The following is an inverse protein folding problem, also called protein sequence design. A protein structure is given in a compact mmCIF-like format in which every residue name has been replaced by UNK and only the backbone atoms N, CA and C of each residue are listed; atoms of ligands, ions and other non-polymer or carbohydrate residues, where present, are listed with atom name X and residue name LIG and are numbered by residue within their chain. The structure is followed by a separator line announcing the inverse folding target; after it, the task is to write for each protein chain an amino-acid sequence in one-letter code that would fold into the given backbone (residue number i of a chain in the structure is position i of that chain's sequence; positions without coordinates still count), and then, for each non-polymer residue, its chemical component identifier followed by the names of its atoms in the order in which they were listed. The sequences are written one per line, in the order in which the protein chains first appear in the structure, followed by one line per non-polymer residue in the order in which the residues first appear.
data_IF_715221366019
#
_entry.id   IF_715221366019
#
_cell.length_a   1.000
_cell.length_b   1.000
_cell.length_c   1.000
_cell.angle_alpha   90.00
_cell.angle_beta   90.00
_cell.angle_gamma   90.00
#
_symmetry.space_group_name_H-M   'P 1'
#
loop_
_entity.id
_entity.type
_entity.pdbx_description
1 polymer ?
#
# COMPACT_ATOMS: atom_id res chain seq x y z
N UNK A 1 -15.28 5.85 14.37
CA UNK A 1 -15.76 6.89 14.99
C UNK A 1 -14.55 8.26 14.42
N UNK A 2 -15.54 9.68 14.12
CA UNK A 2 -14.88 10.80 13.69
C UNK A 2 -13.52 11.41 15.01
N UNK A 3 -12.37 11.57 14.13
CA UNK A 3 -11.27 11.80 14.76
C UNK A 3 -11.57 13.53 14.95
N UNK A 4 -12.17 14.35 14.60
CA UNK A 4 -12.78 15.16 15.02
C UNK A 4 -13.43 15.57 15.94
N UNK A 5 -13.73 14.89 16.90
CA UNK A 5 -14.93 15.03 17.86
C UNK A 5 -13.56 14.34 19.08
N UNK A 6 -12.35 13.74 18.99
CA UNK A 6 -11.19 13.65 20.12
C UNK A 6 -10.36 15.02 20.11
N UNK A 7 -10.24 16.33 19.06
CA UNK A 7 -9.81 17.41 19.03
C UNK A 7 -10.34 18.37 20.24
N UNK A 8 -11.58 18.31 20.41
CA UNK A 8 -12.67 19.55 21.11
C UNK A 8 -12.36 19.44 22.83
N UNK A 9 -12.25 17.99 23.32
CA UNK A 9 -12.37 18.05 24.99
C UNK A 9 -10.86 17.86 25.63
N UNK A 10 -11.03 18.65 26.32
CA UNK A 10 -9.49 18.75 27.12
C UNK A 10 -9.12 16.94 27.75
N UNK A 11 -7.85 16.48 27.69
CA UNK A 11 -7.23 15.15 27.92
C UNK A 11 -8.53 14.66 28.84
N UNK A 12 -8.58 14.85 30.01
CA UNK A 12 -9.16 15.03 31.29
C UNK A 12 -10.21 14.14 30.91
N UNK A 13 -11.37 15.04 30.12
CA UNK A 13 -12.68 15.01 29.58
C UNK A 13 -12.14 13.72 28.28
N UNK A 14 -11.48 13.84 28.08
CA UNK A 14 -11.61 13.12 26.95
C UNK A 14 -11.24 11.06 27.61
N UNK A 15 -10.29 11.30 28.35
CA UNK A 15 -10.37 10.01 28.73
C UNK A 15 -11.48 9.70 29.69
N UNK A 16 -12.30 10.19 30.93
CA UNK A 16 -13.29 10.08 31.06
C UNK A 16 -14.50 9.62 30.71
N UNK A 17 -14.84 10.10 29.95
CA UNK A 17 -16.32 10.42 28.85
C UNK A 17 -15.79 9.42 27.72
N UNK A 18 -14.88 9.20 27.28
CA UNK A 18 -14.86 8.12 25.89
C UNK A 18 -14.45 7.25 26.38
N UNK A 19 -13.06 6.90 27.23
CA UNK A 19 -12.65 5.89 27.38
C UNK A 19 -13.02 5.14 28.77
N UNK A 20 -13.43 5.91 29.60
CA UNK A 20 -13.86 4.95 30.53
C UNK A 20 -15.64 5.16 30.73
N UNK A 21 -16.39 6.19 30.63
CA UNK A 21 -17.59 5.89 30.77
C UNK A 21 -18.19 6.00 29.28
N UNK A 22 -17.84 6.31 28.01
CA UNK A 22 -18.27 5.47 26.76
C UNK A 22 -17.72 4.14 26.51
N UNK A 23 -16.27 3.56 26.36
CA UNK A 23 -16.05 2.24 25.79
C UNK A 23 -15.97 1.77 27.22
N UNK A 24 -15.99 1.80 27.95
CA UNK A 24 -15.60 0.88 29.71
C UNK A 24 -14.37 0.47 29.45
N UNK A 25 -13.23 1.05 29.09
CA UNK A 25 -12.04 0.68 28.92
C UNK A 25 -11.38 0.32 30.22
N UNK A 26 -10.72 -0.71 30.30
CA UNK A 26 -9.71 -1.41 31.71
C UNK A 26 -8.54 -0.85 31.02
N UNK A 27 -7.99 -1.14 30.01
CA UNK A 27 -6.35 -1.50 29.67
C UNK A 27 -6.95 -0.49 28.72
N UNK A 28 -5.53 0.56 28.66
CA UNK A 28 -5.12 2.02 27.10
C UNK A 28 -3.64 1.32 27.05
N UNK A 29 -3.76 0.78 25.54
CA UNK A 29 -2.70 0.57 24.84
C UNK A 29 -2.14 2.02 23.83
N UNK A 30 -1.07 2.53 24.01
CA UNK A 30 -0.57 3.81 23.32
C UNK A 30 1.06 3.92 22.56
N UNK A 31 1.26 4.46 21.40
CA UNK A 31 2.30 4.07 21.38
C UNK A 31 3.13 5.72 22.14
N UNK A 32 4.78 5.89 22.08
CA UNK A 32 5.59 5.99 22.42
C UNK A 32 5.03 8.24 22.49
N UNK A 33 4.52 8.28 21.28
CA UNK A 33 4.65 9.83 20.13
C UNK A 33 3.29 9.86 20.20
N UNK A 34 2.35 9.36 20.54
CA UNK A 34 0.77 9.16 20.37
C UNK A 34 0.13 10.65 21.28
N UNK A 35 -0.60 11.50 20.52
CA UNK A 35 -1.09 12.21 21.28
C UNK A 35 -2.48 12.52 21.34
N UNK A 36 -3.42 12.90 22.08
CA UNK A 36 -4.51 12.85 21.98
C UNK A 36 -5.58 14.35 22.89
N UNK A 37 -6.32 14.24 22.46
CA UNK A 37 -7.02 15.68 23.48
C UNK A 37 -6.95 16.90 22.84
N UNK A 38 -7.60 17.71 23.36
CA UNK A 38 -7.44 19.23 23.02
C UNK A 38 -6.21 19.92 22.30
N UNK A 39 -5.70 20.35 21.32
CA UNK A 39 -4.58 20.95 21.05
C UNK A 39 -3.24 19.25 21.16
N UNK A 40 -3.70 18.58 21.32
CA UNK A 40 -2.72 17.12 21.38
C UNK A 40 -1.76 17.48 22.22
N UNK A 41 -1.99 18.08 23.41
CA UNK A 41 -1.34 17.91 24.81
C UNK A 41 -1.42 16.76 25.51
N UNK A 42 -2.42 16.08 24.98
CA UNK A 42 -2.55 14.76 25.93
C UNK A 42 -1.56 13.70 25.76
N UNK A 43 -0.36 13.26 26.49
CA UNK A 43 0.26 11.88 25.63
C UNK A 43 0.09 10.67 26.70
N UNK A 44 1.59 9.71 26.67
CA UNK A 44 1.85 8.95 27.25
C UNK A 44 2.08 9.33 29.41
N UNK A 45 2.70 10.89 29.18
CA UNK A 45 2.82 10.32 30.83
C UNK A 45 1.68 11.25 31.37
N UNK A 46 1.17 11.95 30.76
CA UNK A 46 -0.16 12.35 31.45
C UNK A 46 -0.71 11.66 31.70
N UNK A 47 -1.26 10.36 30.72
CA UNK A 47 -2.31 9.16 31.51
C UNK A 47 -1.46 8.08 32.44
N UNK A 48 -0.15 8.12 32.65
CA UNK A 48 0.46 7.39 33.74
C UNK A 48 0.90 8.04 34.81
N UNK A 49 0.04 9.51 34.69
CA UNK A 49 0.47 10.31 35.96
C UNK A 49 -0.92 10.17 36.57
N UNK A 50 -2.02 10.08 36.21
CA UNK A 50 -3.24 9.83 36.27
C UNK A 50 -3.46 8.37 36.18
N UNK A 51 -3.13 7.73 35.96
CA UNK A 51 -3.82 6.17 35.82
C UNK A 51 -4.57 5.65 37.42
N UNK A 52 -3.97 6.25 38.08
CA UNK A 52 -4.81 5.64 39.40
C UNK A 52 -6.52 6.40 39.84
N UNK A 53 -6.03 7.72 38.94
CA UNK A 53 -7.54 8.28 39.10
C UNK A 53 -8.45 7.86 38.16
N UNK A 54 -7.77 7.67 37.34
CA UNK A 54 -8.54 6.77 35.88
C UNK A 54 -9.09 5.35 35.78
N UNK A 55 -8.73 4.77 37.02
CA UNK A 55 -8.36 3.70 37.40
C UNK A 55 -8.04 2.77 35.73
N UNK A 56 -7.04 2.90 35.07
CA UNK A 56 -7.24 2.67 33.86
C UNK A 56 -5.57 1.67 33.99
N UNK A 57 -5.17 0.79 33.67
CA UNK A 57 -4.03 -0.05 32.79
C UNK A 57 -3.36 0.85 31.87
N UNK A 58 -2.05 0.85 32.20
CA UNK A 58 -1.60 1.69 30.73
C UNK A 58 -0.37 1.18 30.19
N UNK A 59 -0.20 0.66 29.07
CA UNK A 59 0.80 0.00 28.40
C UNK A 59 1.41 0.83 27.00
N UNK A 60 2.51 1.38 27.19
CA UNK A 60 3.44 1.65 25.86
C UNK A 60 3.51 0.83 25.10
N UNK A 61 3.71 0.82 23.75
CA UNK A 61 4.21 0.63 22.42
C UNK A 61 5.54 1.35 22.45
N UNK A 62 6.79 0.54 22.59
CA UNK A 62 7.96 1.55 22.43
C UNK A 62 8.44 1.86 20.91
N UNK A 63 8.84 2.81 20.76
CA UNK A 63 9.84 2.75 19.66
C UNK A 63 10.06 1.80 18.56
N UNK A 64 10.03 1.36 16.98
CA UNK A 64 10.86 0.51 16.44
C UNK A 64 11.27 1.27 15.45
N UNK A 65 12.93 0.99 15.82
CA UNK A 65 13.66 1.94 14.58
C UNK A 65 14.13 0.68 13.56
N UNK A 66 14.22 1.04 11.86
CA UNK A 66 15.13 0.28 11.33
C UNK A 66 16.18 1.13 10.80
N UNK A 67 17.59 0.55 11.12
CA UNK A 67 18.58 1.60 10.03
C UNK A 67 18.86 2.90 11.07
N UNK A 68 18.38 2.59 12.34
CA UNK A 68 18.16 3.92 12.77
C UNK A 68 17.04 4.98 12.34
N UNK A 69 15.58 5.02 11.27
CA UNK A 69 14.97 5.30 11.02
C UNK A 69 13.60 4.60 11.76
N UNK A 70 12.57 5.88 12.23
CA UNK A 70 11.40 5.33 13.29
C UNK A 70 10.70 5.39 11.44
N UNK A 71 9.90 3.48 12.20
CA UNK A 71 9.21 2.76 11.47
C UNK A 71 7.86 4.03 11.88
N UNK A 72 7.22 5.03 10.45
CA UNK A 72 5.95 5.42 10.66
C UNK A 72 5.11 5.40 9.12
N UNK A 73 4.20 5.97 9.40
CA UNK A 73 3.07 5.56 8.21
C UNK A 73 3.61 6.71 7.34
N UNK A 74 3.60 7.94 7.79
CA UNK A 74 4.56 8.96 6.91
C UNK A 74 5.42 8.53 6.50
N UNK A 75 6.65 8.01 6.71
CA UNK A 75 7.47 7.37 5.79
C UNK A 75 7.38 6.16 4.93
N UNK A 76 6.56 5.33 5.28
CA UNK A 76 5.92 4.27 4.03
C UNK A 76 4.86 5.29 2.97
N UNK A 77 4.14 6.21 3.85
CA UNK A 77 3.94 6.53 2.34
C UNK A 77 4.72 7.56 1.34
N UNK A 78 5.39 7.96 2.39
CA UNK A 78 6.55 9.09 1.11
C UNK A 78 7.17 7.71 0.22
N UNK A 79 7.77 6.53 0.64
CA UNK A 79 8.43 5.59 0.16
C UNK A 79 7.50 5.09 -0.86
N UNK A 80 6.18 4.94 -0.78
CA UNK A 80 5.82 4.56 -1.78
C UNK A 80 4.85 5.58 -2.79
N UNK A 81 5.27 6.30 -2.61
CA UNK A 81 4.86 7.77 -3.79
C UNK A 81 5.77 7.80 -4.30
N UNK A 82 7.27 7.77 -4.00
CA UNK A 82 8.72 8.02 -4.70
C UNK A 82 8.80 6.64 -5.35
N UNK A 83 7.76 5.51 -5.07
CA UNK A 83 7.78 3.82 -5.80
C UNK A 83 9.41 3.24 -5.13
N UNK A 84 9.88 3.86 -4.03
CA UNK A 84 10.65 2.90 -3.57
C UNK A 84 9.91 1.61 -2.29
N UNK A 85 9.25 0.69 -3.10
CA UNK A 85 8.58 -0.67 -2.95
C UNK A 85 9.28 -1.04 -1.75
N UNK A 86 10.05 -1.18 -2.34
CA UNK A 86 11.32 -2.16 -0.87
C UNK A 86 11.38 -1.64 0.36
N UNK A 87 11.87 -0.23 0.16
CA UNK A 87 11.78 1.18 1.27
C UNK A 87 10.79 0.33 2.19
N UNK A 88 9.86 0.79 1.77
CA UNK A 88 8.33 0.41 1.91
C UNK A 88 7.88 -0.98 2.52
N UNK A 89 8.45 -1.97 1.65
CA UNK A 89 8.56 -3.57 2.40
C UNK A 89 9.09 -3.95 4.15
N UNK A 90 10.46 -3.18 4.10
CA UNK A 90 11.45 -3.25 4.93
C UNK A 90 10.51 -2.26 6.16
N UNK A 91 9.85 -1.17 6.26
CA UNK A 91 8.97 -0.32 7.33
C UNK A 91 8.17 -1.50 7.19
N UNK A 92 7.15 -1.88 6.81
CA UNK A 92 5.69 -2.76 6.41
C UNK A 92 6.48 -4.21 7.09
N UNK A 93 7.12 -4.73 7.35
CA UNK A 93 7.88 -6.32 7.32
C UNK A 93 6.81 -7.02 6.55
N UNK A 94 6.31 -6.65 5.14
CA UNK A 94 5.53 -7.65 4.29
C UNK A 94 5.60 -6.55 2.91
N UNK A 95 5.91 -6.98 2.04
CA UNK A 95 5.08 -6.16 0.61
C UNK A 95 3.76 -5.73 0.77
N UNK A 96 4.11 -4.35 0.28
CA UNK A 96 2.52 -3.60 -0.21
C UNK A 96 1.56 -4.25 -1.05
N UNK A 97 0.40 -4.39 -0.97
CA UNK A 97 -0.40 -4.67 -1.79
C UNK A 97 -1.61 -4.09 -2.25
N UNK A 98 -1.85 -4.23 -3.31
CA UNK A 98 -3.42 -3.75 -3.73
C UNK A 98 -4.15 -4.37 -4.52
N UNK A 99 -5.23 -4.69 -4.31
CA UNK A 99 -6.29 -5.76 -4.81
C UNK A 99 -6.95 -4.86 -5.48
N UNK A 100 -7.90 -5.51 -6.52
CA UNK A 100 -8.53 -5.24 -7.23
C UNK A 100 -9.42 -5.85 -8.43
N UNK A 101 -10.57 -5.70 -9.06
CA UNK A 101 -11.34 -6.69 -9.98
C UNK A 101 -10.74 -6.15 -11.36
N UNK A 102 -10.85 -7.21 -12.26
CA UNK A 102 -10.31 -7.30 -13.19
C UNK A 102 -11.26 -6.52 -14.54
N UNK A 103 -10.75 -5.44 -15.14
CA UNK A 103 -12.02 -5.48 -15.75
C UNK A 103 -11.53 -5.31 -17.18
N UNK A 104 -12.52 -4.98 -18.19
CA UNK A 104 -12.18 -4.68 -19.33
C UNK A 104 -10.98 -3.14 -19.73
N UNK A 105 -10.11 -3.70 -20.81
CA UNK A 105 -9.46 -2.68 -21.19
C UNK A 105 -8.85 -2.55 -22.56
N UNK A 106 -8.14 -1.55 -23.10
CA UNK A 106 -8.54 -1.27 -24.80
C UNK A 106 -7.78 -2.55 -25.54
N UNK A 107 -7.16 -3.43 -24.35
CA UNK A 107 -6.42 -5.38 -25.37
C UNK A 107 -5.33 -4.52 -25.92
N UNK A 108 -3.96 -3.09 -25.92
CA UNK A 108 -3.38 -2.52 -26.81
C UNK A 108 -1.89 -3.62 -26.36
N UNK A 109 -1.74 -4.65 -25.62
CA UNK A 109 -1.13 -5.46 -24.90
C UNK A 109 -1.19 -6.58 -25.77
N UNK A 110 -2.56 -6.99 -25.62
CA UNK A 110 -3.02 -8.70 -26.41
C UNK A 110 -2.20 -8.32 -28.01
N UNK A 111 -2.36 -7.06 -28.80
CA UNK A 111 -2.06 -7.26 -29.88
C UNK A 111 -0.64 -7.28 -30.36
N UNK A 112 0.24 -7.21 -29.46
CA UNK A 112 1.69 -7.02 -29.20
C UNK A 112 2.28 -8.05 -28.40
N UNK A 113 1.65 -9.28 -27.54
CA UNK A 113 1.89 -10.29 -27.06
C UNK A 113 2.31 -9.88 -25.67
N UNK A 114 1.94 -9.09 -25.15
CA UNK A 114 1.31 -9.09 -23.64
C UNK A 114 0.15 -8.36 -23.17
N UNK A 115 -0.47 -9.61 -23.17
CA UNK A 115 -1.75 -9.12 -22.82
C UNK A 115 -1.29 -8.94 -21.29
N UNK A 116 -2.52 -7.81 -20.73
CA UNK A 116 -2.77 -7.18 -19.63
C UNK A 116 -3.97 -7.45 -18.73
N UNK A 117 -4.06 -7.95 -17.93
CA UNK A 117 -5.27 -7.50 -16.59
C UNK A 117 -5.45 -6.02 -16.21
N UNK A 118 -6.15 -5.19 -16.42
CA UNK A 118 -6.66 -4.07 -15.97
C UNK A 118 -7.39 -4.30 -15.34
N UNK A 119 -6.78 -3.31 -14.17
CA UNK A 119 -7.44 -3.67 -12.21
C UNK A 119 -8.33 -2.27 -11.92
N UNK A 120 -9.43 -2.40 -11.44
CA UNK A 120 -10.48 -2.00 -10.92
C UNK A 120 -10.36 -1.84 -9.87
N UNK A 121 -9.69 -0.70 -8.58
CA UNK A 121 -9.75 -0.79 -7.22
C UNK A 121 -11.08 0.50 -6.56
N UNK A 122 -11.98 -0.24 -6.22
CA UNK A 122 -13.27 -0.03 -5.46
C UNK A 122 -12.72 1.53 -4.34
N UNK A 123 -11.40 1.11 -3.45
CA UNK A 123 -10.85 1.88 -2.58
C UNK A 123 -10.51 3.07 -2.69
N UNK A 124 -10.95 3.90 -2.37
CA UNK A 124 -10.75 5.57 -3.21
C UNK A 124 -9.35 6.48 -1.71
N UNK A 125 -9.62 5.19 -0.92
CA UNK A 125 -8.51 5.10 0.19
C UNK A 125 -7.34 4.86 0.01
N UNK A 126 -7.42 3.87 -0.91
CA UNK A 126 -5.80 2.82 -0.80
C UNK A 126 -4.76 4.00 -2.00
N UNK A 127 -3.63 3.76 -1.36
CA UNK A 127 -2.71 4.35 -2.05
C UNK A 127 -1.96 3.60 -2.80
N UNK A 128 -2.28 4.37 -3.84
CA UNK A 128 -1.32 3.90 -5.19
C UNK A 128 0.05 4.54 -5.62
N UNK A 129 1.29 3.58 -5.09
CA UNK A 129 2.49 3.68 -5.50
C UNK A 129 2.55 4.73 -6.75
N UNK A 130 4.36 5.37 -7.01
CA UNK A 130 4.24 6.35 -8.50
C UNK A 130 3.94 5.07 -9.82
N UNK A 131 3.75 6.21 -10.76
CA UNK A 131 3.81 5.55 -11.77
C UNK A 131 5.13 4.84 -12.23
N UNK A 132 4.79 3.80 -12.74
CA UNK A 132 6.02 3.02 -13.10
C UNK A 132 6.14 1.57 -13.67
N UNK A 133 6.79 0.59 -13.92
CA UNK A 133 6.83 -1.03 -14.38
C UNK A 133 7.32 -1.60 -12.97
N UNK A 134 6.82 -2.29 -12.44
CA UNK A 134 6.74 -3.06 -11.18
C UNK A 134 6.71 -4.44 -11.21
N UNK A 135 7.85 -5.31 -10.22
CA UNK A 135 7.90 -6.73 -10.57
C UNK A 135 6.35 -7.15 -8.87
N UNK A 136 5.72 -7.72 -9.51
CA UNK A 136 4.73 -8.58 -8.40
C UNK A 136 4.40 -10.10 -8.64
N UNK A 137 4.38 -10.18 -7.74
CA UNK A 137 3.44 -11.45 -7.02
C UNK A 137 1.77 -11.42 -7.34
N UNK A 138 1.20 -12.21 -7.58
CA UNK A 138 0.07 -12.17 -8.32
C UNK A 138 -1.03 -12.99 -7.77
N UNK A 139 -2.36 -12.80 -7.05
CA UNK A 139 -2.29 -13.86 -6.29
C UNK A 139 -3.86 -13.91 -6.72
N UNK A 140 -5.03 -14.85 -7.45
CA UNK A 140 -5.85 -15.37 -7.92
C UNK A 140 -6.61 -16.39 -7.19
N UNK A 141 -7.40 -16.23 -6.26
CA UNK A 141 -7.38 -17.24 -5.59
C UNK A 141 -6.60 -18.10 -4.75
N UNK A 142 -6.11 -19.12 -4.48
CA UNK A 142 -4.89 -19.53 -3.91
C UNK A 142 -4.20 -19.94 -4.84
N UNK A 143 -3.92 -19.80 -6.25
CA UNK A 143 -3.19 -19.40 -7.15
C UNK A 143 -2.50 -18.45 -7.28
N UNK A 144 -0.90 -18.37 -7.03
CA UNK A 144 0.15 -17.53 -6.89
C UNK A 144 1.38 -17.67 -8.61
N UNK A 145 0.74 -16.50 -9.33
CA UNK A 145 1.64 -16.25 -10.41
C UNK A 145 2.90 -14.94 -10.31
N UNK A 146 3.26 -15.43 -11.39
CA UNK A 146 4.30 -13.99 -11.00
C UNK A 146 4.14 -13.20 -12.68
N UNK A 147 4.36 -11.67 -12.36
CA UNK A 147 4.15 -10.29 -13.43
C UNK A 147 4.48 -8.88 -13.11
N UNK A 148 4.72 -8.27 -13.95
CA UNK A 148 4.68 -6.69 -14.52
C UNK A 148 3.62 -6.13 -14.19
N UNK A 149 3.75 -5.62 -13.40
CA UNK A 149 2.62 -4.40 -13.13
C UNK A 149 2.72 -3.01 -14.10
N UNK A 150 2.15 -2.11 -14.26
CA UNK A 150 2.77 -0.94 -15.08
C UNK A 150 1.28 -0.13 -14.35
N UNK A 151 1.88 1.14 -13.36
CA UNK A 151 0.60 1.87 -13.15
C UNK A 151 1.04 3.39 -14.06
N UNK A 152 0.35 4.00 -14.82
CA UNK A 152 0.62 5.28 -15.57
C UNK A 152 -0.40 5.83 -16.19
N UNK A 153 -0.21 6.77 -16.85
CA UNK A 153 -1.44 7.62 -17.19
C UNK A 153 -1.55 7.13 -18.64
N UNK A 154 -2.74 6.97 -19.06
CA UNK A 154 -3.31 6.80 -20.78
C UNK A 154 -4.18 8.20 -21.25
N UNK A 155 -3.72 8.67 -22.49
CA UNK A 155 -5.15 9.54 -22.81
C UNK A 155 -6.46 8.89 -23.53
N UNK A 156 -6.86 9.55 -22.85
CA UNK A 156 -8.30 9.21 -23.61
C UNK A 156 -8.98 10.45 -24.00
N UNK A 157 -10.48 10.39 -24.53
CA UNK A 157 -10.62 11.44 -25.60
C UNK A 157 -11.57 12.44 -24.04
N UNK A 158 -11.15 12.22 -23.14
CA UNK A 158 -11.98 13.08 -21.85
C UNK A 158 -10.84 13.41 -21.13
N UNK A 159 -9.41 13.34 -21.62
CA UNK A 159 -8.24 13.68 -21.07
C UNK A 159 -7.30 12.18 -20.54
N UNK A 160 -6.80 12.76 -19.52
CA UNK A 160 -5.82 11.00 -19.15
C UNK A 160 -6.45 10.34 -17.84
N UNK A 161 -6.41 9.31 -18.11
CA UNK A 161 -6.81 8.60 -17.30
C UNK A 161 -5.12 7.36 -16.52
N UNK A 162 -5.64 7.58 -15.33
CA UNK A 162 -4.77 6.72 -14.60
C UNK A 162 -4.76 4.56 -14.61
N UNK A 163 -4.11 4.31 -15.09
CA UNK A 163 -4.40 2.98 -15.35
C UNK A 163 -3.72 1.60 -14.29
N UNK A 164 -3.78 0.67 -13.95
CA UNK A 164 -3.11 0.03 -13.13
C UNK A 164 -3.12 -1.40 -13.97
N UNK A 165 -2.13 -2.06 -14.75
CA UNK A 165 -2.37 -2.98 -15.68
C UNK A 165 -1.38 -3.73 -15.48
N UNK A 166 -1.67 -5.03 -15.38
CA UNK A 166 -1.15 -6.45 -14.74
C UNK A 166 -0.85 -7.26 -15.80
N UNK A 167 0.25 -7.46 -16.48
CA UNK A 167 1.11 -8.68 -17.18
C UNK A 167 1.15 -9.67 -16.55
N UNK A 168 0.82 -10.87 -16.93
CA UNK A 168 1.11 -12.36 -16.13
C UNK A 168 2.09 -12.90 -16.81
N UNK A 169 2.87 -13.60 -16.13
CA UNK A 169 3.96 -14.22 -16.93
C UNK A 169 3.30 -15.80 -16.94
N UNK A 170 3.68 -16.41 -18.14
CA UNK A 170 2.91 -17.85 -18.34
C UNK A 170 1.46 -18.29 -18.39
N UNK A 171 0.39 -17.18 -18.29
CA UNK A 171 -0.74 -17.20 -17.59
C UNK A 171 -1.64 -16.52 -19.25
N UNK A 172 -2.83 -18.03 -19.75
CA UNK A 172 -3.78 -17.69 -20.90
C UNK A 172 -5.38 -17.74 -20.61
N UNK A 173 -5.68 -17.59 -19.16
CA UNK A 173 -7.00 -17.84 -18.75
C UNK A 173 -7.73 -16.67 -18.97
N UNK A 174 -8.73 -16.37 -18.93
CA UNK A 174 -9.61 -15.51 -18.90
C UNK A 174 -10.46 -15.44 -17.46
N UNK A 175 -10.23 -14.37 -17.05
CA UNK A 175 -9.85 -13.39 -15.61
C UNK A 175 -10.82 -12.37 -15.05
N UNK A 176 -11.84 -12.10 -16.77
CA UNK A 176 -12.78 -10.63 -16.34
C UNK A 176 -13.83 -10.42 -15.32
N UNK A 177 -14.10 -9.89 -14.59
CA UNK A 177 -14.42 -9.92 -13.33
C UNK A 177 -14.35 -10.63 -12.01
N UNK A 178 -12.77 -11.75 -11.72
CA UNK A 178 -12.23 -11.84 -10.84
C UNK A 178 -11.77 -10.51 -10.10
N UNK A 179 -11.77 -11.26 -8.86
CA UNK A 179 -10.80 -10.72 -7.63
C UNK A 179 -9.27 -10.93 -7.96
N UNK A 180 -8.00 -9.87 -8.14
CA UNK A 180 -6.88 -10.24 -7.81
C UNK A 180 -6.34 -9.75 -6.78
N UNK A 181 -5.11 -10.01 -6.26
CA UNK A 181 -4.06 -9.32 -5.05
C UNK A 181 -3.00 -9.23 -5.59
N UNK A 182 -2.44 -8.17 -5.84
CA UNK A 182 -0.55 -7.62 -6.35
C UNK A 182 -0.43 -7.38 -5.18
N UNK A 183 0.91 -8.15 -4.90
CA UNK A 183 1.82 -7.63 -4.22
C UNK A 183 3.39 -6.97 -4.87
N UNK A 184 3.33 -5.76 -4.35
CA UNK A 184 4.72 -5.23 -5.25
C UNK A 184 6.08 -5.51 -4.91
N UNK A 185 6.82 -5.69 -5.28
CA UNK A 185 8.43 -6.61 -4.91
C UNK A 185 9.13 -5.43 -5.17
N UNK A 186 9.74 -4.95 -6.34
CA UNK A 186 10.59 -3.92 -6.66
C UNK A 186 9.85 -2.81 -8.06
N UNK A 187 10.33 -1.77 -8.15
CA UNK A 187 10.26 -1.06 -8.95
C UNK A 187 11.40 -1.74 -10.30
N UNK A 188 11.06 -2.13 -11.37
CA UNK A 188 11.76 -1.72 -12.44
C UNK A 188 12.45 -0.78 -13.45
N UNK A 189 11.50 0.10 -13.19
CA UNK A 189 11.63 1.60 -13.88
C UNK A 189 10.53 2.25 -13.72
N UNK A 190 10.91 3.53 -14.28
CA UNK A 190 9.85 4.62 -13.99
C UNK A 190 8.85 4.61 -15.65
N UNK A 191 7.76 5.20 -15.21
CA UNK A 191 6.98 5.67 -16.74
C UNK A 191 7.77 5.73 -17.83
N UNK A 192 7.34 5.47 -19.08
CA UNK A 192 8.01 6.22 -20.21
C UNK A 192 6.88 6.18 -21.04
N UNK A 193 6.94 7.23 -21.89
CA UNK A 193 6.19 7.65 -23.21
C UNK A 193 6.67 7.02 -24.21
N UNK A 194 6.35 6.44 -25.26
CA UNK A 194 6.47 5.74 -26.65
C UNK A 194 5.82 6.07 -27.85
N UNK A 195 6.50 6.51 -28.64
CA UNK A 195 5.80 7.41 -30.15
C UNK A 195 5.08 6.16 -30.36
N UNK A 196 5.97 4.91 -31.13
CA UNK A 196 5.78 3.58 -31.34
C UNK A 196 5.50 2.32 -31.16
N UNK A 197 4.71 1.52 -31.56
CA UNK A 197 4.56 0.34 -30.81
C UNK A 197 5.54 -0.84 -30.88
N UNK A 198 6.51 -0.34 -31.89
CA UNK A 198 7.65 -1.41 -31.77
C UNK A 198 8.47 -1.29 -30.74
N UNK A 199 8.94 0.42 -30.33
CA UNK A 199 9.57 0.37 -28.83
C UNK A 199 8.74 0.44 -27.91
N UNK A 200 7.47 0.01 -27.53
CA UNK A 200 7.05 -0.01 -26.24
C UNK A 200 6.85 -2.12 -26.29
N UNK A 201 7.13 -2.30 -27.47
CA UNK A 201 7.36 -4.02 -27.35
C UNK A 201 8.36 -4.46 -26.79
N UNK A 202 9.81 -3.50 -27.72
CA UNK A 202 11.11 -3.71 -26.81
C UNK A 202 11.41 -3.93 -26.08
N UNK A 203 10.66 -2.52 -25.10
CA UNK A 203 10.88 -2.38 -24.15
C UNK A 203 10.39 -3.09 -22.79
N UNK A 204 9.00 -3.60 -23.46
CA UNK A 204 8.09 -4.90 -22.79
C UNK A 204 8.96 -5.52 -22.61
N UNK A 205 9.82 -6.44 -23.77
CA UNK A 205 10.46 -7.37 -23.82
C UNK A 205 11.49 -7.38 -22.67
N UNK A 206 12.47 -5.95 -22.60
CA UNK A 206 13.52 -6.32 -21.43
C UNK A 206 12.61 -5.71 -20.46
N UNK A 207 11.66 -4.92 -19.67
CA UNK A 207 11.24 -5.51 -18.60
C UNK A 207 10.92 -6.58 -18.24
N UNK A 208 10.47 -7.79 -19.01
CA UNK A 208 10.26 -8.64 -18.66
C UNK A 208 11.18 -9.54 -18.16
N UNK A 209 12.62 -10.14 -18.56
CA UNK A 209 13.55 -10.19 -18.40
C UNK A 209 14.04 -9.71 -17.11
N UNK A 210 13.89 -8.18 -17.07
CA UNK A 210 14.58 -7.81 -15.59
C UNK A 210 13.44 -8.47 -14.66
N UNK A 211 12.07 -8.22 -14.41
CA UNK A 211 11.49 -8.80 -13.69
C UNK A 211 11.47 -10.15 -14.10
N UNK A 212 12.02 -10.89 -14.57
CA UNK A 212 11.89 -12.59 -14.14
C UNK A 212 12.97 -12.53 -13.38
N UNK A 213 14.38 -12.36 -13.88
CA UNK A 213 15.77 -11.85 -13.00
C UNK A 213 15.21 -11.60 -11.63
N UNK A 214 14.38 -10.65 -11.24
CA UNK A 214 14.48 -10.26 -10.42
C UNK A 214 13.45 -11.67 -9.03
N UNK A 215 12.28 -11.86 -9.74
CA UNK A 215 11.36 -12.67 -8.89
C UNK A 215 12.14 -14.15 -8.90
N UNK A 216 13.09 -15.00 -9.90
CA UNK A 216 13.64 -15.60 -9.34
C UNK A 216 14.52 -15.73 -8.15
N UNK A 217 14.72 -14.30 -7.66
CA UNK A 217 15.86 -15.00 -6.62
C UNK A 217 14.69 -15.12 -5.16
N UNK A 218 13.41 -14.90 -5.05
CA UNK A 218 12.59 -14.67 -4.28
C UNK A 218 12.21 -15.95 -3.87
N UNK A 219 11.71 -17.29 -4.94
CA UNK A 219 11.87 -18.56 -5.11
C UNK A 219 12.56 -19.56 -4.05
N UNK A 220 13.60 -18.98 -3.95
CA UNK A 220 14.91 -19.61 -2.66
C UNK A 220 14.21 -19.15 -1.23
N UNK A 221 13.60 -18.71 -0.62
CA UNK A 221 13.18 -18.23 0.65
C UNK A 221 12.17 -19.09 1.25
N UNK A 222 11.86 -20.48 0.82
CA UNK A 222 11.06 -21.08 1.14
C UNK A 222 11.59 -22.67 1.62
#
# INVERSE_FOLDING_TARGET
MNTQLMQIQTNSLFVQKILIKGIKAKKFIIGYDHRFGKNQVGDINFLKENKKRFGLEIEEISRLDIDQVGISSTNIRQALAAGEVDTAQGHLGRYYSISGIVIRGDQIGRKIGFPTANLFISETYKLIPSDGVYAVLVYLGFERLYGMLNIGWRPTVKGKKRTIEAHLFNFNKDIYGNHIRLELVAIIRKEIEFNHLDDLKTQLKKDSIATKKLLSKINYSI
#
